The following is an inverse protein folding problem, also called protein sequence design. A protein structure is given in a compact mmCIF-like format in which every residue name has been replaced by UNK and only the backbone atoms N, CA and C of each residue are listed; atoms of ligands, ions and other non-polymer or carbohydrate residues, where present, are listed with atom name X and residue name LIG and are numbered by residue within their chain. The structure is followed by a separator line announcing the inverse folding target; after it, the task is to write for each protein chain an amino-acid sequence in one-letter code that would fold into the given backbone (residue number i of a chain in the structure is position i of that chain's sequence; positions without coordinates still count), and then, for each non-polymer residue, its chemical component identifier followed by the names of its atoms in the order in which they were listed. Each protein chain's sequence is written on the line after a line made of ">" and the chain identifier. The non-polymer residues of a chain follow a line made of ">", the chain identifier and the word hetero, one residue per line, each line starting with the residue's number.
data_IF_737605804786
#
_entry.id   IF_737605804786
#
_cell.length_a   1.000
_cell.length_b   1.000
_cell.length_c   1.000
_cell.angle_alpha   90.00
_cell.angle_beta   90.00
_cell.angle_gamma   90.00
#
_symmetry.space_group_name_H-M   'P 1'
#
loop_
_entity.id
_entity.type
_entity.pdbx_description
1 polymer ?
#
# COMPACT_ATOMS: atom_id res chain seq x y z
N UNK A 1 -16.92 -11.73 2.75
CA UNK A 1 -16.21 -10.52 4.31
C UNK A 1 -17.20 -11.16 5.44
N UNK A 2 -16.41 -10.85 6.66
CA UNK A 2 -17.74 -11.11 7.57
C UNK A 2 -17.21 -9.74 8.50
N UNK A 3 -18.65 -9.16 8.84
CA UNK A 3 -18.66 -8.01 9.41
C UNK A 3 -19.12 -8.27 10.98
N UNK A 4 -18.66 -6.83 11.86
CA UNK A 4 -19.05 -6.85 13.22
C UNK A 4 -18.93 -5.19 13.64
N UNK A 5 -20.03 -5.29 14.62
CA UNK A 5 -20.44 -3.88 14.90
C UNK A 5 -20.33 -3.24 16.44
N UNK A 6 -18.78 -2.66 16.50
CA UNK A 6 -18.04 -2.52 17.76
C UNK A 6 -18.77 -1.39 18.67
N UNK A 7 -19.04 -1.70 19.87
CA UNK A 7 -19.63 -0.50 20.86
C UNK A 7 -17.97 -0.19 21.74
N UNK A 8 -17.32 -0.68 21.61
CA UNK A 8 -16.38 -0.26 22.63
C UNK A 8 -14.52 -1.02 22.27
N UNK A 9 -13.76 -0.41 23.01
CA UNK A 9 -12.39 -0.82 23.02
C UNK A 9 -12.35 -2.03 23.47
N UNK A 10 -12.89 -2.15 24.87
CA UNK A 10 -12.93 -3.64 25.51
C UNK A 10 -13.77 -5.06 24.34
N UNK A 11 -14.56 -4.94 23.89
CA UNK A 11 -15.17 -5.63 23.35
C UNK A 11 -14.69 -5.73 21.87
N UNK A 12 -13.87 -4.53 21.13
CA UNK A 12 -13.32 -4.72 19.49
C UNK A 12 -11.69 -6.02 20.29
N UNK A 13 -10.83 -5.66 21.47
CA UNK A 13 -9.87 -6.35 21.69
C UNK A 13 -10.56 -7.68 22.03
N UNK A 14 -10.98 -8.11 22.82
CA UNK A 14 -11.88 -9.08 23.39
C UNK A 14 -11.98 -10.14 21.84
N UNK A 15 -12.97 -9.64 20.91
CA UNK A 15 -12.93 -9.95 19.84
C UNK A 15 -11.62 -10.72 19.13
N UNK A 16 -10.79 -9.61 19.01
CA UNK A 16 -9.52 -9.82 18.48
C UNK A 16 -8.52 -11.17 18.56
N UNK A 17 -8.43 -10.73 20.16
CA UNK A 17 -7.76 -11.80 20.85
C UNK A 17 -8.01 -13.04 20.77
N UNK A 18 -9.61 -13.30 20.41
CA UNK A 18 -10.01 -14.37 20.49
C UNK A 18 -9.87 -15.17 18.95
N UNK A 19 -10.24 -14.44 18.12
CA UNK A 19 -10.21 -14.59 16.61
C UNK A 19 -8.66 -14.76 15.81
N UNK A 20 -8.54 -13.88 16.26
CA UNK A 20 -7.05 -13.39 15.10
C UNK A 20 -5.85 -12.96 15.66
N UNK A 21 -5.19 -14.65 16.07
CA UNK A 21 -4.11 -14.57 17.22
C UNK A 21 -3.16 -14.57 16.28
N UNK A 22 -1.63 -13.90 15.54
CA UNK A 22 -0.75 -14.14 15.16
C UNK A 22 -0.06 -15.46 15.62
N UNK A 23 0.55 -15.83 14.50
CA UNK A 23 1.28 -16.96 14.98
C UNK A 23 3.12 -17.19 13.98
N UNK A 24 3.85 -16.67 14.72
CA UNK A 24 5.58 -16.56 14.58
C UNK A 24 6.03 -17.78 13.59
N UNK A 25 5.88 -18.61 13.95
CA UNK A 25 5.97 -19.89 13.56
C UNK A 25 5.85 -19.83 12.22
N UNK A 26 4.62 -19.39 11.53
CA UNK A 26 4.04 -19.96 10.42
C UNK A 26 4.10 -18.72 9.59
N UNK A 27 4.77 -17.65 9.98
CA UNK A 27 4.53 -16.23 9.63
C UNK A 27 3.20 -15.54 9.47
N UNK A 28 2.13 -16.36 10.21
CA UNK A 28 0.70 -15.20 10.29
C UNK A 28 0.41 -14.23 11.20
N UNK A 29 0.64 -13.22 10.29
CA UNK A 29 0.41 -11.70 11.00
C UNK A 29 -0.82 -11.14 10.15
N UNK A 30 -1.64 -10.07 11.01
CA UNK A 30 -2.63 -9.38 11.01
C UNK A 30 -1.91 -8.08 10.93
N UNK A 31 -3.25 -7.23 9.77
CA UNK A 31 -2.60 -6.14 9.71
C UNK A 31 -4.16 -5.35 9.27
N UNK A 32 -4.26 -3.91 9.99
CA UNK A 32 -5.67 -3.38 10.40
C UNK A 32 -5.33 -1.83 9.67
N UNK A 33 -6.68 -1.59 9.28
CA UNK A 33 -6.63 -0.50 7.90
C UNK A 33 -7.55 0.21 8.52
N UNK A 34 -7.85 1.40 9.55
CA UNK A 34 -8.92 2.13 9.87
C UNK A 34 -9.37 3.35 8.95
N UNK A 35 -10.25 3.67 8.97
CA UNK A 35 -11.14 4.88 8.23
C UNK A 35 -12.31 5.40 8.57
N UNK A 36 -12.58 6.75 8.63
CA UNK A 36 -13.79 7.75 9.07
C UNK A 36 -14.56 7.36 8.91
N UNK A 37 -15.04 6.98 7.32
CA UNK A 37 -16.04 6.86 6.94
C UNK A 37 -15.73 5.03 5.55
N UNK A 38 -16.73 4.97 5.26
CA UNK A 38 -16.48 3.76 4.23
C UNK A 38 -16.46 4.82 3.14
N UNK A 39 -15.16 4.38 2.31
CA UNK A 39 -14.77 4.72 0.86
C UNK A 39 -15.43 3.88 -0.10
N UNK A 40 -15.83 4.49 -1.22
CA UNK A 40 -16.43 3.86 -2.53
C UNK A 40 -15.21 3.09 -3.12
N UNK A 41 -13.64 3.21 -3.12
CA UNK A 41 -13.37 2.48 -3.84
C UNK A 41 -11.86 2.48 -2.42
N UNK A 42 -10.76 1.64 -2.28
CA UNK A 42 -9.78 1.14 -1.82
C UNK A 42 -8.49 1.53 -2.49
N UNK A 43 -8.50 2.90 -2.66
CA UNK A 43 -6.93 2.76 -3.67
C UNK A 43 -6.22 3.52 -2.87
N UNK A 44 -4.82 4.07 -2.99
CA UNK A 44 -4.13 4.82 -2.83
C UNK A 44 -3.79 6.54 -3.30
N UNK A 45 -3.60 7.32 -2.11
CA UNK A 45 -3.80 8.64 -2.27
C UNK A 45 -3.57 9.29 -4.12
N UNK A 46 -2.69 9.04 -4.64
CA UNK A 46 -2.13 8.69 -6.34
C UNK A 46 -3.00 8.51 -6.89
N UNK A 47 -4.06 7.61 -7.24
CA UNK A 47 -4.68 7.18 -7.70
C UNK A 47 -6.05 7.69 -7.91
N UNK A 48 -6.29 8.40 -6.45
CA UNK A 48 -7.71 9.24 -6.65
C UNK A 48 -7.71 10.56 -7.45
N UNK A 49 -6.51 10.95 -8.00
CA UNK A 49 -6.62 11.87 -9.03
C UNK A 49 -6.31 11.38 -10.16
N UNK A 50 -7.47 11.29 -11.33
CA UNK A 50 -7.51 10.95 -12.65
C UNK A 50 -6.24 10.88 -13.39
N UNK A 51 -6.02 12.78 -12.88
CA UNK A 51 -4.28 12.69 -13.78
C UNK A 51 -3.20 12.16 -13.79
N UNK A 52 -2.79 11.19 -12.53
CA UNK A 52 -2.02 10.13 -12.45
C UNK A 52 -1.94 9.15 -13.14
N UNK A 53 -3.28 8.80 -12.93
CA UNK A 53 -3.70 7.40 -13.42
C UNK A 53 -3.38 7.72 -15.41
N UNK A 54 -3.99 8.85 -15.71
CA UNK A 54 -3.42 8.81 -16.94
C UNK A 54 -2.45 9.39 -17.80
N UNK A 55 -1.15 10.03 -16.92
CA UNK A 55 -0.24 10.67 -17.34
C UNK A 55 0.54 10.07 -16.82
N UNK A 56 0.81 9.04 -15.66
CA UNK A 56 1.69 8.86 -15.01
C UNK A 56 1.83 10.16 -13.57
N UNK A 57 3.15 9.25 -12.58
CA UNK A 57 3.16 10.23 -11.73
C UNK A 57 4.48 10.65 -11.74
N UNK A 58 5.57 9.83 -12.85
CA UNK A 58 6.72 10.45 -13.41
C UNK A 58 7.72 11.81 -13.03
N UNK A 59 6.60 12.48 -13.33
CA UNK A 59 7.21 14.26 -13.53
C UNK A 59 6.32 14.60 -12.30
N UNK A 60 5.49 14.39 -11.63
CA UNK A 60 5.02 14.60 -10.23
C UNK A 60 6.78 14.24 -9.12
N UNK A 61 7.09 13.28 -9.19
CA UNK A 61 8.15 12.81 -8.29
C UNK A 61 9.15 13.03 -8.78
N UNK A 62 9.70 13.63 -9.82
CA UNK A 62 11.02 14.14 -10.08
C UNK A 62 10.80 15.93 -9.91
N UNK A 63 9.84 16.22 -9.52
CA UNK A 63 9.40 17.81 -9.67
C UNK A 63 9.40 18.02 -8.09
N UNK A 64 9.13 17.01 -7.61
CA UNK A 64 9.30 16.65 -5.78
C UNK A 64 10.87 16.79 -5.48
N UNK A 65 11.41 15.64 -6.07
CA UNK A 65 12.67 15.46 -6.18
C UNK A 65 13.32 16.93 -5.46
N UNK A 66 13.41 17.07 -7.13
CA UNK A 66 14.08 18.62 -7.07
C UNK A 66 13.81 19.77 -6.45
N UNK A 67 12.86 19.89 -6.36
CA UNK A 67 12.44 21.26 -4.94
C UNK A 67 12.84 20.60 -3.27
N UNK A 68 12.98 19.28 -3.32
CA UNK A 68 13.46 19.08 -1.96
C UNK A 68 14.92 19.12 -1.81
N UNK A 69 15.57 19.34 -2.95
CA UNK A 69 17.08 19.47 -3.41
C UNK A 69 17.52 17.95 -2.82
N UNK A 70 16.53 17.06 -3.04
CA UNK A 70 17.07 15.45 -3.68
C UNK A 70 17.88 15.17 -4.88
N UNK A 71 18.98 14.88 -5.10
CA UNK A 71 19.67 14.60 -6.31
C UNK A 71 19.23 12.93 -6.94
N UNK A 72 18.99 12.51 -5.96
CA UNK A 72 19.15 10.81 -5.90
C UNK A 72 18.52 9.92 -4.90
N UNK A 73 18.08 8.88 -4.97
CA UNK A 73 17.93 7.73 -4.17
C UNK A 73 19.16 6.72 -4.65
N UNK A 74 19.40 6.06 -3.27
CA UNK A 74 20.56 4.83 -3.51
C UNK A 74 20.11 3.40 -3.73
N UNK A 75 19.04 3.25 -3.31
CA UNK A 75 18.16 2.00 -3.08
C UNK A 75 16.83 1.83 -3.51
N UNK A 76 16.15 0.69 -4.00
CA UNK A 76 14.61 0.86 -3.27
C UNK A 76 14.28 1.07 -2.00
N UNK A 77 14.70 0.55 -0.96
CA UNK A 77 14.36 0.63 0.07
C UNK A 77 14.73 2.11 0.62
N UNK A 78 15.20 3.08 0.12
CA UNK A 78 15.48 4.52 0.34
C UNK A 78 14.58 5.21 -0.16
N UNK A 79 14.16 4.60 -1.61
CA UNK A 79 12.83 5.66 -2.53
C UNK A 79 11.60 4.96 -1.37
N UNK A 80 11.31 3.88 -1.10
CA UNK A 80 10.31 4.13 -0.16
C UNK A 80 10.25 4.25 1.22
N UNK A 81 11.11 4.48 2.08
CA UNK A 81 11.44 5.84 2.71
C UNK A 81 10.91 6.72 2.37
N UNK A 82 11.72 7.50 1.32
CA UNK A 82 11.16 9.22 0.64
C UNK A 82 9.69 9.07 -0.09
N UNK A 83 8.91 7.82 -0.20
CA UNK A 83 7.72 7.88 -0.65
C UNK A 83 6.83 8.04 0.59
N UNK A 84 7.21 6.92 1.40
CA UNK A 84 6.65 7.41 2.87
C UNK A 84 6.73 8.44 3.46
N UNK A 85 7.74 8.93 3.98
CA UNK A 85 7.68 10.29 3.84
C UNK A 85 6.92 11.61 3.54
N UNK A 86 7.14 11.33 2.48
CA UNK A 86 6.38 12.14 1.39
C UNK A 86 4.98 12.22 1.59
N UNK A 87 4.88 11.07 1.94
CA UNK A 87 3.20 10.59 2.37
C UNK A 87 2.72 11.44 3.34
N UNK A 88 3.49 11.66 4.74
CA UNK A 88 3.55 11.87 6.00
C UNK A 88 3.63 13.17 5.81
N UNK A 89 4.24 13.81 4.73
CA UNK A 89 3.37 15.75 4.98
C UNK A 89 2.16 15.90 3.77
N UNK A 90 1.62 14.99 3.43
CA UNK A 90 0.20 15.30 2.42
C UNK A 90 0.38 14.94 1.02
N UNK A 91 1.69 14.14 0.57
CA UNK A 91 2.35 13.96 -1.16
C UNK A 91 1.28 12.81 -1.05
N UNK A 92 0.94 13.03 -2.77
CA UNK A 92 -0.05 11.51 -3.53
C UNK A 92 1.09 10.72 -3.16
N UNK A 93 0.65 8.99 -2.92
CA UNK A 93 1.96 7.99 -3.15
C UNK A 93 1.02 6.47 -3.47
N UNK A 94 1.33 6.01 -4.03
CA UNK A 94 1.30 4.74 -4.04
C UNK A 94 0.76 3.81 -2.84
N UNK A 95 1.24 3.98 -1.95
CA UNK A 95 0.95 3.21 -0.25
C UNK A 95 -0.40 3.54 0.09
N UNK A 96 -0.91 2.18 0.84
CA UNK A 96 -2.12 2.54 1.65
C UNK A 96 -1.22 2.14 2.60
N UNK A 97 -1.46 2.95 3.45
CA UNK A 97 -1.45 2.40 5.14
C UNK A 97 -2.58 1.54 5.60
N UNK A 98 -0.96 0.77 6.42
CA UNK A 98 -1.91 -0.20 7.06
C UNK A 98 -1.13 -0.25 8.70
N UNK A 99 -1.41 -1.02 9.80
CA UNK A 99 -1.12 -0.98 10.95
C UNK A 99 -1.05 -2.42 11.65
N UNK A 100 0.29 -3.03 12.33
CA UNK A 100 -0.28 -4.08 13.17
C UNK A 100 -0.99 -4.18 14.38
N UNK A 101 -0.47 -2.91 14.86
CA UNK A 101 -1.84 -2.38 15.97
C UNK A 101 -3.27 -2.14 15.52
N UNK A 102 -3.76 -3.10 16.25
CA UNK A 102 -5.31 -2.91 15.65
C UNK A 102 -5.96 -1.51 16.70
N UNK A 103 -4.99 -1.25 17.59
CA UNK A 103 -5.64 0.18 18.50
C UNK A 103 -5.47 1.50 17.30
N UNK A 104 -4.48 1.61 16.82
CA UNK A 104 -3.81 2.46 16.02
C UNK A 104 -4.97 2.32 15.08
N UNK A 105 -5.34 1.32 14.43
CA UNK A 105 -6.76 1.33 13.10
C UNK A 105 -7.80 2.29 13.74
N UNK A 106 -8.34 1.45 15.26
CA UNK A 106 -9.34 2.16 15.74
C UNK A 106 -9.30 3.45 15.95
N UNK A 107 -8.08 3.89 15.94
CA UNK A 107 -8.57 5.13 16.43
C UNK A 107 -8.65 6.22 15.19
N UNK A 108 -7.61 5.42 13.72
CA UNK A 108 -7.77 6.51 12.62
C UNK A 108 -9.81 6.19 12.58
N UNK A 109 -10.50 5.16 12.43
CA UNK A 109 -11.43 5.03 12.64
C UNK A 109 -12.49 6.22 12.88
N UNK A 110 -12.02 5.96 14.44
CA UNK A 110 -13.11 6.93 14.86
C UNK A 110 -12.31 8.66 14.80
N UNK A 111 -11.48 8.88 13.71
CA UNK A 111 -10.59 10.38 14.00
C UNK A 111 -12.20 11.26 13.61
N UNK A 112 -11.75 12.52 14.02
CA UNK A 112 -12.23 13.69 13.49
C UNK A 112 -11.59 14.40 12.41
N UNK A 113 -12.04 14.21 11.08
CA UNK A 113 -11.77 14.77 10.22
C UNK A 113 -11.96 16.27 9.74
N UNK A 114 -10.91 17.29 9.73
CA UNK A 114 -11.52 18.55 10.01
C UNK A 114 -12.12 19.08 8.46
N UNK A 115 -11.85 18.10 7.07
CA UNK A 115 -11.46 18.86 6.01
C UNK A 115 -12.99 18.16 5.37
N UNK A 116 -13.90 17.18 5.99
CA UNK A 116 -14.70 16.42 5.70
C UNK A 116 -15.95 16.71 6.47
N UNK A 117 -16.54 17.55 6.63
CA UNK A 117 -17.97 18.07 7.56
C UNK A 117 -18.73 17.18 7.85
N UNK A 118 -19.38 16.29 6.64
CA UNK A 118 -20.05 14.85 6.91
C UNK A 118 -19.50 13.92 7.98
N UNK A 119 -17.65 13.89 7.89
CA UNK A 119 -17.48 12.86 8.47
C UNK A 119 -17.46 12.06 9.80
N UNK A 120 -18.17 13.28 10.55
CA UNK A 120 -18.87 12.63 11.87
C UNK A 120 -20.22 12.25 11.86
N UNK A 121 -20.86 12.29 10.99
CA UNK A 121 -22.09 11.49 11.01
C UNK A 121 -21.62 10.08 10.07
N UNK A 122 -20.73 9.70 9.86
CA UNK A 122 -20.84 8.38 8.86
C UNK A 122 -19.92 7.74 9.94
N UNK A 123 -20.79 5.66 10.07
CA UNK A 123 -19.59 4.85 10.71
C UNK A 123 -18.27 5.15 10.44
N UNK A 124 -17.41 4.76 11.58
CA UNK A 124 -16.00 4.23 11.11
C UNK A 124 -16.01 2.96 10.31
N UNK A 125 -14.51 2.29 9.69
CA UNK A 125 -14.70 1.21 9.35
C UNK A 125 -13.23 0.68 10.16
N UNK A 126 -12.94 -0.33 10.48
CA UNK A 126 -11.48 -0.89 10.46
C UNK A 126 -11.33 -2.38 9.83
N UNK A 127 -10.51 -2.47 8.53
CA UNK A 127 -10.38 -3.78 7.40
C UNK A 127 -9.35 -4.43 8.13
N UNK A 128 -9.69 -5.89 8.21
CA UNK A 128 -8.79 -6.43 8.41
C UNK A 128 -7.84 -7.53 7.37
N UNK A 129 -6.30 -7.50 7.22
CA UNK A 129 -5.74 -8.36 6.50
C UNK A 129 -5.27 -9.40 7.11
N UNK A 130 -4.85 -10.42 6.23
CA UNK A 130 -4.06 -11.00 6.97
C UNK A 130 -2.64 -11.37 5.89
N UNK A 131 -1.46 -11.92 6.67
CA UNK A 131 -0.18 -12.43 5.60
C UNK A 131 -0.61 -13.66 4.94
N UNK A 132 0.34 -14.27 4.15
CA UNK A 132 0.30 -15.72 4.27
C UNK A 132 0.95 -16.45 4.55
N UNK A 133 0.38 -17.61 5.57
CA UNK A 133 0.80 -18.73 6.31
C UNK A 133 1.31 -19.43 5.61
N UNK A 134 2.77 -19.91 5.93
CA UNK A 134 3.94 -21.19 5.36
C UNK A 134 3.15 -22.24 5.18
N UNK A 135 2.84 -22.76 3.80
CA UNK A 135 2.54 -24.13 3.87
C UNK A 135 0.90 -24.35 3.57
N UNK A 136 0.19 -23.15 3.97
CA UNK A 136 -1.45 -22.58 3.82
C UNK A 136 -1.37 -21.89 2.38
N UNK A 137 -2.18 -22.28 1.27
CA UNK A 137 -2.50 -21.62 -0.07
C UNK A 137 -3.58 -21.01 0.56
N UNK A 138 -3.67 -19.66 0.28
CA UNK A 138 -5.35 -18.35 0.82
C UNK A 138 -4.92 -17.58 -0.32
N UNK A 139 -5.77 -17.59 -1.17
CA UNK A 139 -6.03 -16.20 -2.30
C UNK A 139 -6.34 -15.45 -1.52
N UNK A 140 -6.72 -14.86 -0.25
CA UNK A 140 -7.15 -14.18 0.43
C UNK A 140 -6.46 -13.41 1.20
N UNK A 141 -4.99 -14.10 1.41
CA UNK A 141 -3.87 -13.95 1.85
C UNK A 141 -3.18 -12.64 1.12
N UNK A 142 -2.24 -11.87 1.74
CA UNK A 142 -1.23 -10.79 0.94
C UNK A 142 0.36 -11.61 2.11
N UNK A 143 0.94 -11.58 0.29
CA UNK A 143 2.46 -11.64 0.58
C UNK A 143 3.73 -10.74 1.24
N UNK A 144 3.63 -11.42 2.35
CA UNK A 144 4.85 -10.00 3.17
C UNK A 144 5.95 -10.00 2.49
N UNK A 145 6.73 -8.57 2.26
CA UNK A 145 7.90 -8.57 1.54
C UNK A 145 8.83 -7.25 2.68
N UNK A 146 10.04 -7.25 2.67
CA UNK A 146 10.63 -6.27 2.94
C UNK A 146 10.75 -5.31 2.40
N UNK A 147 10.98 -3.83 3.12
CA UNK A 147 11.83 -3.04 1.84
C UNK A 147 12.62 -2.97 1.03
N UNK A 148 13.88 -4.15 1.67
CA UNK A 148 14.91 -4.31 1.04
C UNK A 148 15.12 -5.46 -0.22
N UNK A 149 13.61 -6.10 -0.55
CA UNK A 149 13.13 -6.83 -1.45
C UNK A 149 12.78 -6.13 -2.81
N UNK A 150 13.04 -6.99 -4.26
CA UNK A 150 12.78 -6.65 -5.33
C UNK A 150 11.46 -6.17 -5.47
N UNK A 151 10.43 -6.49 -5.24
CA UNK A 151 9.12 -6.69 -5.01
C UNK A 151 8.87 -4.65 -4.35
N UNK A 152 9.52 -4.84 -3.53
CA UNK A 152 9.23 -3.35 -2.97
C UNK A 152 9.98 -2.29 -4.08
N UNK A 153 11.14 -2.59 -4.26
CA UNK A 153 11.63 -1.81 -5.08
C UNK A 153 11.01 -1.58 -6.14
N UNK A 154 10.57 -2.47 -7.13
CA UNK A 154 9.96 -2.61 -8.44
C UNK A 154 8.87 -1.34 -8.39
N UNK A 155 7.59 -1.68 -7.20
CA UNK A 155 6.68 -1.27 -7.52
C UNK A 155 6.32 0.49 -6.93
N UNK A 156 7.54 0.71 -5.98
CA UNK A 156 8.19 1.80 -5.95
C UNK A 156 8.40 2.58 -7.08
N UNK A 157 9.54 2.13 -7.80
CA UNK A 157 9.97 2.25 -8.83
C UNK A 157 9.11 2.48 -9.88
N UNK A 158 8.01 1.76 -10.15
CA UNK A 158 6.99 2.07 -10.82
C UNK A 158 6.92 3.68 -10.98
N UNK A 159 6.18 4.17 -10.02
CA UNK A 159 6.37 6.06 -9.70
C UNK A 159 6.96 6.80 -10.00
N UNK A 160 8.35 6.26 -10.49
CA UNK A 160 9.52 7.04 -11.60
C UNK A 160 9.60 6.26 -13.18
N UNK A 161 8.49 5.83 -13.62
CA UNK A 161 8.83 5.01 -15.23
C UNK A 161 7.58 5.80 -15.53
N UNK A 162 7.64 6.19 -16.93
CA UNK A 162 6.68 6.88 -17.92
C UNK A 162 5.45 5.10 -18.15
N UNK A 163 4.33 5.40 -18.08
CA UNK A 163 3.27 4.56 -17.77
C UNK A 163 3.11 3.76 -19.15
N UNK A 164 3.18 4.82 -20.39
CA UNK A 164 2.98 3.91 -21.72
C UNK A 164 4.36 3.00 -21.79
N UNK A 165 5.35 2.89 -21.43
CA UNK A 165 6.24 1.88 -21.22
C UNK A 165 6.05 0.74 -20.48
N UNK A 166 5.46 1.18 -19.24
CA UNK A 166 4.81 0.22 -18.09
C UNK A 166 3.56 -0.61 -19.08
N UNK A 167 2.70 0.04 -19.40
CA UNK A 167 1.36 -0.54 -20.17
C UNK A 167 1.87 -1.69 -21.24
N UNK A 168 3.06 -1.26 -21.97
CA UNK A 168 4.13 -2.06 -23.40
C UNK A 168 4.54 -3.14 -23.17
N UNK A 169 5.21 -3.21 -21.37
CA UNK A 169 5.68 -4.02 -20.77
C UNK A 169 4.69 -5.00 -20.53
N UNK A 170 3.38 -4.76 -20.19
CA UNK A 170 2.45 -5.62 -19.17
C UNK A 170 1.68 -6.11 -20.75
N UNK A 171 1.61 -6.06 -21.66
CA UNK A 171 0.59 -5.97 -22.76
C UNK A 171 1.86 -7.03 -23.26
N UNK A 172 3.03 -6.71 -23.92
CA UNK A 172 3.84 -7.88 -24.12
C UNK A 172 3.94 -9.14 -23.49
N UNK A 173 4.26 -8.77 -22.36
CA UNK A 173 3.85 -10.42 -21.51
C UNK A 173 2.65 -11.16 -21.76
N UNK A 174 1.88 -10.35 -21.46
CA UNK A 174 0.50 -11.04 -21.69
C UNK A 174 -0.01 -11.79 -23.01
N UNK A 175 0.36 -10.80 -24.39
CA UNK A 175 0.17 -11.48 -25.30
C UNK A 175 1.84 -12.66 -25.29
N UNK A 176 2.68 -12.56 -25.13
CA UNK A 176 3.62 -13.64 -24.96
C UNK A 176 3.45 -14.85 -23.99
N UNK A 177 2.33 -14.83 -23.44
CA UNK A 177 1.88 -15.96 -22.63
C UNK A 177 1.01 -17.00 -23.25
N UNK A 178 0.63 -16.02 -24.24
CA UNK A 178 -0.49 -17.05 -24.89
C UNK A 178 0.07 -17.88 -25.96
N UNK A 179 1.14 -17.88 -26.40
CA UNK A 179 2.15 -18.19 -27.24
C UNK A 179 2.72 -19.72 -26.45
N UNK A 180 3.20 -20.82 -27.57
CA UNK A 180 2.95 -22.23 -27.33
C UNK A 180 3.95 -22.36 -26.44
N UNK A 181 5.43 -21.45 -27.26
CA UNK A 181 6.53 -21.61 -26.53
C UNK A 181 6.96 -21.10 -25.50
N UNK A 182 6.26 -19.92 -24.72
CA UNK A 182 6.03 -18.88 -23.52
C UNK A 182 6.62 -19.70 -22.05
N UNK A 183 7.69 -19.78 -21.51
CA UNK A 183 8.08 -20.50 -20.32
C UNK A 183 8.05 -19.42 -19.55
N UNK A 184 7.20 -19.06 -17.66
CA UNK A 184 7.46 -18.12 -17.21
C UNK A 184 8.86 -18.01 -16.11
N UNK A 185 9.66 -18.82 -16.77
CA UNK A 185 11.16 -19.32 -16.08
C UNK A 185 12.00 -18.08 -17.16
N UNK A 186 11.64 -18.03 -18.19
CA UNK A 186 12.56 -17.49 -19.46
C UNK A 186 13.16 -16.13 -18.59
N UNK A 187 14.69 -16.23 -18.87
CA UNK A 187 15.23 -14.76 -18.61
C UNK A 187 15.50 -13.72 -19.73
N UNK A 188 15.34 -12.62 -19.67
CA UNK A 188 15.02 -11.58 -20.44
C UNK A 188 16.09 -12.22 -21.71
N UNK A 189 17.34 -12.70 -22.04
CA UNK A 189 18.19 -13.34 -23.09
C UNK A 189 17.35 -14.38 -23.88
N UNK A 190 17.02 -15.56 -22.82
CA UNK A 190 16.31 -16.33 -23.56
C UNK A 190 15.08 -15.68 -24.33
N UNK A 191 14.12 -15.38 -23.85
CA UNK A 191 12.38 -14.04 -24.77
C UNK A 191 13.51 -13.66 -25.77
N UNK A 192 14.86 -13.30 -25.46
CA UNK A 192 15.03 -12.39 -26.94
C UNK A 192 15.52 -13.84 -28.21
N UNK A 193 16.41 -14.97 -27.20
CA UNK A 193 16.89 -15.83 -27.95
C UNK A 193 15.46 -16.10 -28.99
N UNK A 194 14.46 -16.55 -28.52
CA UNK A 194 13.56 -17.65 -28.88
C UNK A 194 12.16 -16.87 -29.58
N UNK A 195 11.77 -15.42 -28.85
CA UNK A 195 11.03 -14.79 -30.03
C UNK A 195 11.63 -13.35 -30.74
N UNK A 196 12.76 -12.99 -30.70
CA UNK A 196 12.54 -12.02 -31.42
C UNK A 196 12.39 -11.82 -32.89
N UNK A 197 12.71 -13.13 -33.67
CA UNK A 197 11.98 -13.31 -35.08
C UNK A 197 10.68 -12.94 -35.26
N UNK A 198 9.98 -13.60 -34.29
CA UNK A 198 8.31 -13.45 -34.34
C UNK A 198 7.92 -12.81 -33.42
N UNK A 199 7.82 -12.07 -32.56
CA UNK A 199 7.70 -11.28 -31.56
C UNK A 199 8.46 -9.47 -31.38
N UNK A 200 9.30 -9.40 -32.47
CA UNK A 200 10.71 -8.23 -32.34
C UNK A 200 9.94 -6.91 -31.46
N UNK A 201 8.65 -6.48 -31.47
CA UNK A 201 7.81 -5.67 -31.01
C UNK A 201 7.88 -5.89 -29.31
N UNK A 202 7.45 -6.85 -28.96
CA UNK A 202 7.54 -6.92 -27.73
C UNK A 202 8.74 -7.48 -26.95
N UNK A 203 9.25 -8.00 -27.68
CA UNK A 203 10.47 -8.42 -26.93
C UNK A 203 11.37 -6.86 -26.53
N UNK A 204 11.23 -6.42 -27.59
CA UNK A 204 12.35 -5.22 -27.57
C UNK A 204 11.30 -4.50 -26.59
N UNK A 205 10.03 -3.74 -26.57
CA UNK A 205 8.76 -3.59 -24.92
C UNK A 205 9.72 -4.04 -23.76
N UNK A 206 9.42 -5.24 -23.01
CA UNK A 206 10.20 -6.40 -22.45
C UNK A 206 11.84 -5.91 -21.97
N UNK A 207 12.36 -5.50 -23.10
CA UNK A 207 14.17 -5.26 -23.01
C UNK A 207 14.12 -3.47 -22.57
N UNK A 208 13.57 -2.76 -22.97
CA UNK A 208 13.64 -1.02 -22.78
C UNK A 208 12.76 -1.20 -21.38
N UNK A 209 11.80 -1.55 -20.70
CA UNK A 209 10.96 -1.77 -19.89
C UNK A 209 12.04 -2.56 -18.47
N UNK A 210 12.11 -3.32 -18.83
CA UNK A 210 13.95 -3.91 -17.53
C UNK A 210 14.89 -3.41 -17.75
N UNK A 211 15.46 -2.74 -18.34
CA UNK A 211 16.62 -1.97 -18.71
C UNK A 211 16.12 -0.54 -17.73
N UNK A 212 14.87 0.23 -18.21
CA UNK A 212 14.27 1.52 -17.09
C UNK A 212 14.49 1.19 -16.09
N UNK A 213 13.22 0.03 -15.27
CA UNK A 213 13.25 -0.75 -14.18
C UNK A 213 14.44 -0.98 -13.11
N UNK A 214 15.60 -1.50 -14.38
CA UNK A 214 16.52 -1.67 -13.34
C UNK A 214 17.41 -0.70 -12.62
N UNK A 215 17.09 0.40 -13.61
CA UNK A 215 18.10 1.74 -13.24
C UNK A 215 17.52 2.34 -12.09
N UNK A 216 15.65 2.38 -12.07
CA UNK A 216 15.20 2.62 -11.43
C UNK A 216 15.45 2.11 -9.94
N UNK A 217 14.82 0.94 -9.89
CA UNK A 217 14.33 -0.09 -8.98
C UNK A 217 15.94 0.02 -7.60
N UNK A 218 17.23 0.07 -8.44
CA UNK A 218 18.78 0.33 -8.17
C UNK A 218 18.71 -0.63 -6.75
N UNK A 219 18.40 -2.72 -7.38
CA UNK A 219 18.40 -3.26 -6.05
C UNK A 219 19.96 -3.67 -6.42
N UNK A 220 20.41 -4.92 -5.64
CA UNK A 220 21.67 -5.78 -5.40
C UNK A 220 22.14 -6.05 -6.99
N UNK A 221 20.88 -7.11 -6.70
CA UNK A 221 21.05 -8.17 -7.98
C UNK A 221 20.10 -7.51 -9.29
N UNK A 222 20.27 -7.65 -10.42
CA UNK A 222 19.69 -7.21 -11.87
C UNK A 222 18.57 -8.04 -11.72
N UNK A 223 17.60 -7.29 -12.00
CA UNK A 223 16.09 -8.24 -11.98
C UNK A 223 16.35 -8.66 -13.66
N UNK A 224 16.37 -10.12 -13.85
CA UNK A 224 16.87 -10.89 -15.17
C UNK A 224 15.23 -11.40 -15.85
N UNK A 225 14.16 -11.89 -14.63
CA UNK A 225 13.01 -12.46 -15.47
C UNK A 225 11.81 -11.74 -15.34
N UNK A 226 11.52 -11.06 -16.81
CA UNK A 226 10.83 -10.31 -17.02
C UNK A 226 8.79 -10.84 -16.69
N UNK A 227 8.82 -12.05 -16.44
CA UNK A 227 7.87 -12.67 -15.62
C UNK A 227 7.47 -12.30 -14.34
N UNK A 228 8.44 -12.78 -13.99
CA UNK A 228 8.20 -12.63 -12.17
C UNK A 228 8.39 -11.11 -11.84
N UNK A 229 8.50 -10.29 -12.72
CA UNK A 229 8.75 -8.78 -12.57
C UNK A 229 7.13 -8.61 -12.61
N UNK A 230 6.32 -8.75 -13.66
CA UNK A 230 5.15 -9.17 -14.08
C UNK A 230 4.05 -9.46 -12.80
N UNK A 231 4.39 -10.72 -12.46
CA UNK A 231 3.73 -10.90 -11.02
C UNK A 231 3.87 -10.11 -10.34
N UNK A 232 5.18 -9.79 -9.78
CA UNK A 232 5.28 -8.39 -8.56
C UNK A 232 4.02 -7.58 -9.02
N UNK A 233 4.29 -6.92 -10.34
CA UNK A 233 3.61 -5.57 -10.43
C UNK A 233 1.70 -6.27 -10.32
N UNK A 234 1.29 -6.82 -10.76
CA UNK A 234 -0.22 -7.32 -11.12
C UNK A 234 -0.57 -7.91 -9.77
N UNK A 235 0.57 -7.94 -8.62
CA UNK A 235 -0.29 -8.56 -7.15
C UNK A 235 -0.14 -7.27 -6.24
N UNK A 236 -1.31 -7.92 -5.31
CA UNK A 236 -1.55 -6.72 -4.03
C UNK A 236 -0.46 -7.43 -3.15
N UNK A 237 0.58 -6.81 -2.46
CA UNK A 237 1.39 -6.99 -1.57
C UNK A 237 1.71 -6.57 -0.01
N UNK A 238 2.22 -6.62 0.96
CA UNK A 238 2.20 -5.77 2.27
C UNK A 238 3.77 -5.63 2.16
N UNK A 239 4.35 -4.39 2.45
CA UNK A 239 5.67 -4.17 2.56
C UNK A 239 5.66 -3.76 3.92
N UNK A 240 6.95 -4.03 4.48
CA UNK A 240 7.43 -4.26 5.93
C UNK A 240 8.55 -3.03 5.79
N UNK A 241 8.20 -1.56 6.39
CA UNK A 241 9.22 -0.84 6.08
C UNK A 241 10.31 -1.04 7.28
N UNK A 242 11.51 -0.70 6.73
CA UNK A 242 12.57 0.06 8.03
C UNK A 242 12.04 0.83 8.59
N UNK A 243 12.03 0.89 9.80
CA UNK A 243 11.50 1.95 10.96
C UNK A 243 12.52 3.08 10.91
N UNK A 244 11.79 4.24 9.63
CA UNK A 244 12.42 5.64 9.65
C UNK A 244 11.99 6.65 9.98
N UNK A 245 10.59 6.90 10.31
CA UNK A 245 9.88 7.70 11.26
C UNK A 245 9.58 7.52 12.64
N UNK A 246 9.61 8.43 13.42
CA UNK A 246 9.05 7.79 14.64
C UNK A 246 7.20 7.59 14.64
N UNK A 247 6.40 8.51 13.27
CA UNK A 247 5.01 7.89 12.88
C UNK A 247 5.22 6.33 12.75
N UNK A 248 6.17 6.20 12.07
CA UNK A 248 5.87 4.48 11.40
C UNK A 248 6.40 3.61 12.71
N UNK A 249 6.76 4.04 13.41
CA UNK A 249 7.19 3.40 14.77
C UNK A 249 6.19 3.46 15.36
N UNK A 250 5.29 4.51 16.03
CA UNK A 250 4.33 4.36 16.71
C UNK A 250 3.21 3.80 16.31
N UNK A 251 2.39 4.18 14.71
CA UNK A 251 1.98 3.20 14.26
C UNK A 251 1.88 1.73 13.65
N UNK A 252 3.06 1.12 14.21
CA UNK A 252 3.54 0.05 14.30
C UNK A 252 3.26 -0.19 11.82
N UNK A 253 3.69 0.82 11.60
CA UNK A 253 3.09 0.70 10.08
C UNK A 253 3.72 -0.17 8.97
N UNK A 254 2.62 -0.62 8.33
CA UNK A 254 2.93 -1.40 6.98
C UNK A 254 2.95 -0.68 5.56
N UNK A 255 2.48 -1.20 4.66
CA UNK A 255 2.35 -0.59 3.28
C UNK A 255 1.81 -1.75 2.74
N UNK A 256 0.25 -1.36 1.88
CA UNK A 256 0.18 -2.34 0.76
C UNK A 256 0.44 -1.66 -0.21
N UNK A 257 0.98 -2.17 -1.34
CA UNK A 257 0.88 -2.10 -2.52
C UNK A 257 0.02 -2.71 -3.23
N UNK A 258 -1.02 -2.12 -3.92
CA UNK A 258 -1.75 -2.61 -4.43
C UNK A 258 -0.95 -2.77 -5.83
N UNK A 259 -1.82 -3.96 -6.51
CA UNK A 259 -1.30 -4.38 -7.70
C UNK A 259 -1.39 -3.36 -9.17
N UNK A 260 -1.28 -3.32 -10.15
CA UNK A 260 -0.62 -1.90 -11.10
C UNK A 260 -1.10 -2.83 -12.72
N UNK A 261 -2.24 -2.50 -12.68
CA UNK A 261 -2.67 -2.81 -14.02
C UNK A 261 -2.60 -2.37 -15.37
N UNK A 262 -3.07 -2.76 -16.15
CA UNK A 262 -2.69 -1.91 -17.34
C UNK A 262 -3.94 -0.61 -17.69
N UNK A 263 -3.38 0.06 -18.15
CA UNK A 263 -4.11 1.74 -18.12
C UNK A 263 -4.54 1.66 -19.39
N UNK A 264 -6.02 1.15 -19.40
CA UNK A 264 -7.00 1.26 -20.85
C UNK A 264 -7.60 2.35 -20.53
N UNK A 265 -8.27 2.68 -19.30
CA UNK A 265 -9.26 3.35 -19.13
C UNK A 265 -9.35 4.10 -17.69
N UNK A 266 -8.95 5.08 -17.14
CA UNK A 266 -9.09 5.75 -15.67
C UNK A 266 -9.59 4.90 -14.71
N UNK A 267 -10.74 4.93 -15.10
CA UNK A 267 -12.16 4.28 -14.25
C UNK A 267 -11.80 2.57 -14.21
N UNK A 268 -11.26 1.79 -15.06
CA UNK A 268 -11.21 0.82 -14.24
C UNK A 268 -9.53 0.28 -13.76
N UNK A 269 -9.07 1.43 -14.69
CA UNK A 269 -7.98 0.68 -13.84
C UNK A 269 -8.18 1.19 -12.40
N UNK A 270 -8.64 2.34 -11.62
CA UNK A 270 -9.04 2.00 -10.35
C UNK A 270 -9.97 1.03 -9.73
N UNK A 271 -10.51 1.07 -10.17
CA UNK A 271 -11.34 -0.76 -10.16
C UNK A 271 -10.64 -1.46 -10.06
N UNK A 272 -9.58 -1.90 -10.56
CA UNK A 272 -8.83 -3.22 -10.76
C UNK A 272 -8.11 -3.07 -9.72
N UNK A 273 -7.44 -1.69 -9.49
CA UNK A 273 -6.36 -1.47 -8.29
C UNK A 273 -7.22 -2.07 -6.69
N UNK A 274 -8.43 -1.30 -6.73
CA UNK A 274 -9.64 -1.46 -5.84
C UNK A 274 -9.88 -2.53 -5.38
N UNK A 275 -10.16 -3.35 -6.21
CA UNK A 275 -10.48 -4.80 -6.35
C UNK A 275 -9.44 -5.47 -6.00
N UNK A 276 -7.92 -5.38 -6.06
CA UNK A 276 -6.87 -6.20 -6.03
C UNK A 276 -6.43 -5.90 -4.44
N UNK A 277 -7.04 -5.15 -3.49
CA UNK A 277 -6.98 -4.85 -1.99
C UNK A 277 -8.59 -5.22 -1.47
N UNK A 278 -9.65 -4.67 -2.02
CA UNK A 278 -11.08 -5.73 -1.59
C UNK A 278 -11.09 -6.17 -1.08
N UNK A 279 -10.43 -7.43 -2.06
CA UNK A 279 -10.67 -9.05 -2.52
C UNK A 279 -9.46 -9.89 -0.90
N UNK A 280 -8.84 -8.80 -0.58
CA UNK A 280 -7.78 -9.66 0.39
C UNK A 280 -8.28 -9.03 1.77
N UNK A 281 -9.71 -8.34 1.99
CA UNK A 281 -10.12 -7.81 3.26
C UNK A 281 -11.21 -9.45 3.96
N UNK A 282 -10.29 -9.98 4.91
CA UNK A 282 -10.88 -11.10 5.58
C UNK A 282 -12.03 -10.90 6.50
N UNK A 283 -11.80 -9.64 7.01
CA UNK A 283 -13.10 -9.16 8.26
C UNK A 283 -12.79 -7.75 8.25
N UNK A 284 -14.65 -7.30 8.25
CA UNK A 284 -15.09 -5.93 8.56
C UNK A 284 -15.35 -5.25 10.05
N UNK A 285 -14.82 -4.77 10.76
CA UNK A 285 -15.38 -3.97 11.96
C UNK A 285 -16.07 -2.69 11.63
N UNK A 286 -16.92 -2.23 12.12
CA UNK A 286 -18.02 -1.15 11.80
C UNK A 286 -18.20 -0.20 13.36
N UNK A 287 -18.15 1.03 13.22
CA UNK A 287 -17.76 1.59 14.66
C UNK A 287 -19.26 2.80 14.35
N UNK A 288 -20.29 2.31 14.64
CA UNK A 288 -21.02 3.33 14.62
C UNK A 288 -20.76 4.57 15.00
N UNK A 289 -20.90 5.82 14.31
CA UNK A 289 -21.01 7.19 14.45
C UNK A 289 -21.36 7.90 15.46
N UNK A 290 -22.48 7.52 16.11
CA UNK A 290 -22.50 7.37 17.40
C UNK A 290 -21.70 7.88 18.84
N UNK A 291 -20.84 6.39 18.41
CA UNK A 291 -20.06 6.24 19.83
C UNK A 291 -18.35 6.46 19.31
N UNK A 292 -18.58 6.98 18.11
CA UNK A 292 -16.81 7.36 17.20
C UNK A 292 -16.38 7.68 18.95
N UNK A 293 -16.99 9.26 19.55
CA UNK A 293 -16.58 10.12 20.28
C UNK A 293 -16.11 9.30 21.71
N UNK A 294 -16.92 8.44 22.33
CA UNK A 294 -16.86 6.88 23.52
C UNK A 294 -15.41 6.50 23.37
N UNK A 295 -15.54 6.10 22.27
CA UNK A 295 -14.61 5.36 21.55
C UNK A 295 -12.81 6.00 21.79
N UNK A 296 -13.37 7.44 21.21
CA UNK A 296 -11.69 7.64 21.23
C UNK A 296 -11.56 8.15 22.69
N UNK A 297 -12.06 8.68 23.78
CA UNK A 297 -12.24 8.78 25.14
C UNK A 297 -11.60 7.36 25.86
N UNK A 298 -11.85 6.13 25.21
CA UNK A 298 -11.45 5.28 25.92
C UNK A 298 -10.00 4.74 25.24
N UNK A 299 -9.82 5.18 24.00
CA UNK A 299 -8.53 4.50 23.43
C UNK A 299 -7.49 5.53 24.37
N UNK A 300 -7.62 6.90 25.22
CA UNK A 300 -6.84 8.55 25.02
C UNK A 300 -6.80 7.43 27.00
N UNK A 301 -7.48 6.95 27.49
CA UNK A 301 -7.19 6.40 28.73
C UNK A 301 -6.26 5.22 28.46
N UNK A 302 -6.01 4.54 27.68
CA UNK A 302 -5.08 3.74 27.52
C UNK A 302 -3.89 3.95 26.64
N UNK A 303 -3.86 5.67 26.71
CA UNK A 303 -2.55 6.13 26.03
C UNK A 303 -2.18 6.54 24.41
N UNK A 304 -3.61 5.44 23.65
CA UNK A 304 -3.83 5.72 22.04
C UNK A 304 -4.36 7.54 21.68
N UNK A 305 -3.63 8.63 21.61
CA UNK A 305 -3.75 9.82 21.32
C UNK A 305 -3.58 10.50 19.86
N UNK A 306 -4.05 11.70 19.43
CA UNK A 306 -4.06 12.13 18.34
C UNK A 306 -2.19 12.23 18.29
N UNK A 307 -1.61 12.98 19.28
CA UNK A 307 -0.21 12.95 19.31
C UNK A 307 0.59 11.59 19.53
N UNK A 308 -0.22 10.58 20.00
CA UNK A 308 0.70 9.57 19.74
C UNK A 308 0.68 9.02 18.41
N UNK A 309 -0.55 8.86 17.90
CA UNK A 309 -0.92 8.35 16.22
C UNK A 309 -0.09 9.27 15.37
N UNK A 310 0.08 10.64 15.32
CA UNK A 310 0.72 11.26 14.27
C UNK A 310 1.42 12.19 15.04
N UNK A 311 2.57 11.97 15.60
CA UNK A 311 3.66 12.66 16.50
C UNK A 311 4.05 14.06 15.66
N UNK A 312 4.21 15.07 16.61
CA UNK A 312 4.29 16.96 15.70
C UNK A 312 4.07 17.32 16.71
N UNK A 313 4.60 18.64 16.96
CA UNK A 313 4.64 19.53 17.76
C UNK A 313 3.21 20.15 17.64
N UNK A 314 2.73 20.47 16.56
CA UNK A 314 0.93 20.47 15.96
C UNK A 314 0.18 19.74 16.63
N UNK A 315 0.55 18.41 16.46
CA UNK A 315 -0.58 17.89 16.99
C UNK A 315 -0.61 17.62 18.72
N UNK A 316 0.99 17.65 19.06
CA UNK A 316 0.84 17.35 21.12
C UNK A 316 0.59 19.18 21.27
N UNK A 317 0.59 19.81 20.67
CA UNK A 317 -0.22 21.40 21.10
C UNK A 317 -1.25 21.58 21.50
N UNK A 318 -2.42 21.20 20.37
CA UNK A 318 -3.46 20.39 19.90
C UNK A 318 -4.32 19.53 21.37
N UNK A 319 -3.92 18.82 21.59
CA UNK A 319 -3.98 17.76 22.65
C UNK A 319 -3.92 18.57 24.02
N UNK A 320 -2.79 18.98 24.05
CA UNK A 320 -2.80 19.85 25.30
C UNK A 320 -3.48 20.88 25.47
N UNK A 321 -3.87 21.79 24.49
CA UNK A 321 -4.86 22.99 24.48
C UNK A 321 -6.01 22.32 24.64
N UNK A 322 -6.36 21.18 24.43
CA UNK A 322 -8.17 20.61 24.49
C UNK A 322 -8.09 20.01 25.94
N UNK A 323 -7.22 19.60 26.61
CA UNK A 323 -6.96 19.12 27.67
C UNK A 323 -7.08 20.21 29.12
N UNK A 324 -6.45 21.19 28.43
CA UNK A 324 -6.76 22.53 29.48
C UNK A 324 -8.25 23.58 29.01
N UNK A 325 -8.96 23.10 28.19
CA UNK A 325 -9.97 23.85 28.10
C UNK A 325 -11.12 22.90 28.99
N UNK A 326 -10.83 21.34 29.44
CA UNK A 326 -11.93 20.93 30.00
C UNK A 326 -11.48 20.61 31.60
N UNK A 327 -10.59 21.75 32.25
CA UNK A 327 -10.31 21.97 33.43
C UNK A 327 -11.05 23.39 33.71
#
# INVERSE_FOLDING_TARGET
>A
MKVKEVESVVQYLDYICKNFIPNEKTHLHYYYRGVPYRYKTMIPNLYRDVQFVEHGSEYYYRRMFSRLGMNDYSSGAELLKDLAEFQHYGAKTSLLDVSLNPLISLYMAVEKSEKDGDALDQDGHVYLFKSQELGVEDETALEEKFDTGHTAAIKCALSLIDHEKTNKFLESIEHLRTLPNFNESFTEKELRSDFADSEEECVKAIHEFMELLNQRARVKERLLYPFRVYEDMISAQIVIPSICTERIRNQQGAFILPCHPIIENSDRCRQKISDSVWEKIIFEFIIPSKLKKQIREQLSCVGITRDFVYPGIDNSSEVISGNARKR
#
